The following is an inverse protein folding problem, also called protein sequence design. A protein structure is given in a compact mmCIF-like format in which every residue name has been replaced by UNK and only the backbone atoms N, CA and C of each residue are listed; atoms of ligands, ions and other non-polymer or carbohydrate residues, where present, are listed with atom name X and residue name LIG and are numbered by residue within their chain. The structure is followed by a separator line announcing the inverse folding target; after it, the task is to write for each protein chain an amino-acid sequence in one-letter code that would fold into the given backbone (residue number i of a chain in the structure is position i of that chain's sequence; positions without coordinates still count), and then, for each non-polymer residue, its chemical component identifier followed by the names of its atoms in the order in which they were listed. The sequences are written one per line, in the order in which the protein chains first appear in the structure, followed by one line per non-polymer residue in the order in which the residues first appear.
data_IF_829059046559
#
_entry.id   IF_829059046559
#
_cell.length_a   1.000
_cell.length_b   1.000
_cell.length_c   1.000
_cell.angle_alpha   90.00
_cell.angle_beta   90.00
_cell.angle_gamma   90.00
#
_symmetry.space_group_name_H-M   'P 1'
#
loop_
_entity.id
_entity.type
_entity.pdbx_description
1 polymer ?
#
# COMPACT_ATOMS: atom_id res chain seq x y z
N UNK A 1 -21.12 -4.40 -15.86
CA UNK A 1 -21.16 -3.62 -14.52
C UNK A 1 -20.67 -2.88 -13.61
N UNK A 2 -20.71 -1.35 -13.17
CA UNK A 2 -19.41 -0.72 -11.90
C UNK A 2 -19.11 -1.92 -10.96
N UNK A 3 -17.85 -1.98 -10.37
CA UNK A 3 -17.35 -2.83 -9.18
C UNK A 3 -18.80 -2.46 -8.31
N UNK A 4 -19.21 -0.92 -7.73
CA UNK A 4 -19.63 -0.88 -6.82
C UNK A 4 -21.41 -1.30 -7.30
N UNK A 5 -22.19 -1.13 -8.38
CA UNK A 5 -23.01 -1.97 -8.65
C UNK A 5 -22.98 -3.23 -8.30
N UNK A 6 -22.14 -3.72 -8.69
CA UNK A 6 -21.75 -5.36 -8.21
C UNK A 6 -22.15 -5.91 -6.72
N UNK A 7 -21.46 -4.87 -5.67
CA UNK A 7 -21.25 -4.81 -4.40
C UNK A 7 -22.58 -4.68 -3.91
N UNK A 8 -23.53 -3.04 -4.41
CA UNK A 8 -24.63 -2.69 -3.92
C UNK A 8 -25.68 -3.88 -4.32
N UNK A 9 -25.88 -4.81 -5.37
CA UNK A 9 -26.50 -5.93 -5.65
C UNK A 9 -26.04 -7.11 -5.07
N UNK A 10 -24.98 -7.61 -4.32
CA UNK A 10 -24.30 -8.79 -3.51
C UNK A 10 -24.51 -8.33 -2.09
N UNK A 11 -24.55 -7.37 -1.67
CA UNK A 11 -24.63 -7.23 -0.32
C UNK A 11 -25.74 -6.66 0.44
N UNK A 12 -26.78 -5.48 -0.16
CA UNK A 12 -28.25 -5.21 0.05
C UNK A 12 -29.02 -5.95 -0.97
N UNK A 13 -28.70 -6.47 -2.15
CA UNK A 13 -30.24 -7.33 -2.51
C UNK A 13 -29.98 -8.98 -2.13
N UNK A 14 -30.04 -9.58 -2.61
CA UNK A 14 -30.47 -10.80 -2.75
C UNK A 14 -29.70 -11.95 -1.78
N UNK A 15 -28.67 -11.69 -0.99
CA UNK A 15 -28.03 -12.46 -0.06
C UNK A 15 -28.75 -12.47 1.41
N UNK A 16 -29.62 -13.11 1.27
CA UNK A 16 -30.33 -14.26 2.68
C UNK A 16 -28.66 -15.21 3.09
N UNK A 17 -28.26 -15.89 2.07
CA UNK A 17 -27.11 -16.35 2.77
C UNK A 17 -25.95 -16.10 3.27
N UNK A 18 -25.62 -14.94 2.94
CA UNK A 18 -23.99 -14.01 3.44
C UNK A 18 -24.68 -13.32 4.86
N UNK A 19 -25.66 -12.84 4.97
CA UNK A 19 -26.12 -12.38 6.03
C UNK A 19 -25.55 -13.17 7.58
N UNK A 20 -24.87 -12.13 8.62
CA UNK A 20 -23.95 -12.85 9.46
C UNK A 20 -22.91 -12.96 8.86
N UNK A 21 -22.08 -12.73 7.91
CA UNK A 21 -20.94 -13.19 7.34
C UNK A 21 -20.13 -11.83 7.77
N UNK A 22 -18.80 -11.96 7.83
CA UNK A 22 -17.91 -11.05 7.85
C UNK A 22 -17.41 -10.56 6.51
N UNK A 23 -16.99 -9.28 6.65
CA UNK A 23 -16.72 -8.75 5.46
C UNK A 23 -15.25 -7.99 5.60
N UNK A 24 -14.49 -8.51 4.90
CA UNK A 24 -13.06 -8.16 4.45
C UNK A 24 -13.03 -6.80 3.00
N UNK A 25 -12.80 -5.72 3.34
CA UNK A 25 -12.05 -4.99 2.02
C UNK A 25 -10.56 -5.42 1.95
N UNK A 26 -10.09 -5.72 0.40
CA UNK A 26 -8.99 -6.11 0.06
C UNK A 26 -8.99 -5.54 -0.77
N UNK A 27 -9.25 -4.40 -1.13
CA UNK A 27 -8.75 -2.76 -2.44
C UNK A 27 -9.42 -1.66 -1.59
N UNK A 28 -8.78 -0.96 -2.35
CA UNK A 28 -9.01 0.31 -1.88
C UNK A 28 -10.58 0.86 -1.79
N UNK A 29 -10.85 0.44 -3.14
CA UNK A 29 -12.29 0.66 -3.65
C UNK A 29 -13.11 0.10 -3.10
N UNK A 30 -13.14 -0.82 -2.01
CA UNK A 30 -13.84 -1.88 -1.37
C UNK A 30 -13.67 -1.38 -0.01
N UNK A 31 -12.67 -0.62 0.67
CA UNK A 31 -12.93 0.59 2.15
C UNK A 31 -13.65 1.42 1.94
N UNK A 32 -13.65 2.41 0.54
CA UNK A 32 -14.06 3.44 0.45
C UNK A 32 -15.73 2.81 0.03
N UNK A 33 -16.26 1.84 -0.19
CA UNK A 33 -17.69 1.38 -0.46
C UNK A 33 -17.94 1.19 1.00
N UNK A 34 -17.28 0.01 2.55
CA UNK A 34 -17.73 -0.07 3.25
C UNK A 34 -17.61 1.22 4.30
N UNK A 35 -16.64 2.22 3.92
CA UNK A 35 -16.63 3.59 4.63
C UNK A 35 -17.84 4.21 4.74
N UNK A 36 -17.91 4.34 3.23
CA UNK A 36 -19.32 4.95 2.77
C UNK A 36 -20.75 4.50 2.75
N UNK A 37 -21.25 3.00 3.15
CA UNK A 37 -22.28 2.10 3.53
C UNK A 37 -22.40 1.41 5.27
N UNK A 38 -21.22 2.43 5.85
CA UNK A 38 -20.73 1.35 7.25
C UNK A 38 -22.09 0.94 8.24
N UNK A 39 -23.15 1.84 8.25
CA UNK A 39 -23.99 1.92 9.30
C UNK A 39 -25.04 0.77 8.57
N UNK A 40 -25.40 0.95 7.36
CA UNK A 40 -26.15 0.29 6.81
C UNK A 40 -25.71 -1.42 6.55
N UNK A 41 -24.26 -1.55 6.34
CA UNK A 41 -23.68 -3.12 6.50
C UNK A 41 -23.76 -3.37 7.41
N UNK A 42 -23.30 -3.03 9.00
CA UNK A 42 -23.39 -3.18 10.17
C UNK A 42 -24.46 -4.26 10.81
N UNK A 43 -25.57 -4.12 10.03
CA UNK A 43 -26.84 -4.34 10.43
C UNK A 43 -26.97 -5.61 9.89
N UNK A 44 -26.21 -6.40 8.77
CA UNK A 44 -26.31 -7.05 7.78
C UNK A 44 -25.43 -8.05 8.41
N UNK A 45 -23.97 -7.90 8.29
CA UNK A 45 -22.52 -8.22 8.74
C UNK A 45 -21.91 -7.97 9.60
N UNK A 46 -20.69 -8.54 9.83
CA UNK A 46 -19.87 -8.28 10.95
C UNK A 46 -18.64 -7.50 10.23
N UNK A 47 -18.60 -6.33 10.38
CA UNK A 47 -17.47 -5.69 10.13
C UNK A 47 -16.47 -5.39 11.27
N UNK A 48 -15.10 -4.45 10.55
CA UNK A 48 -14.39 -3.92 11.36
C UNK A 48 -14.83 -2.98 12.08
N UNK A 49 -14.46 -2.54 13.41
CA UNK A 49 -14.39 -1.29 14.22
C UNK A 49 -13.92 -0.13 13.40
N UNK A 50 -14.67 0.41 12.65
CA UNK A 50 -13.81 1.52 12.01
C UNK A 50 -14.19 3.04 11.88
N UNK A 51 -13.92 3.83 12.32
CA UNK A 51 -13.80 5.48 12.24
C UNK A 51 -13.91 5.95 10.44
N UNK A 52 -14.72 6.31 10.07
CA UNK A 52 -14.96 6.08 8.68
C UNK A 52 -14.32 6.89 8.22
N UNK A 53 -14.01 8.27 8.63
CA UNK A 53 -13.70 9.53 8.12
C UNK A 53 -11.96 9.35 8.30
N UNK A 54 -11.28 8.29 9.47
CA UNK A 54 -10.02 8.55 9.75
C UNK A 54 -9.72 7.32 8.56
N UNK A 55 -10.46 5.96 7.79
CA UNK A 55 -10.46 5.02 6.67
C UNK A 55 -10.18 5.91 5.56
N UNK A 56 -11.35 6.81 5.24
CA UNK A 56 -11.63 7.62 4.16
C UNK A 56 -9.92 8.86 3.93
N UNK A 57 -10.08 9.13 4.89
CA UNK A 57 -8.45 9.88 5.20
C UNK A 57 -7.29 9.14 4.58
N UNK A 58 -6.92 7.53 5.03
CA UNK A 58 -5.42 6.75 4.68
C UNK A 58 -5.89 6.76 3.58
N UNK A 59 -7.10 6.70 2.81
CA UNK A 59 -7.32 6.21 0.92
C UNK A 59 -6.74 7.83 0.85
N UNK A 60 -6.48 8.46 1.21
CA UNK A 60 -6.33 10.12 0.20
C UNK A 60 -4.66 10.31 0.86
N UNK A 61 -4.17 9.68 -0.06
CA UNK A 61 -2.81 10.26 0.33
C UNK A 61 -2.05 11.72 0.73
N UNK A 62 -2.64 12.64 0.10
CA UNK A 62 -2.26 14.48 0.67
C UNK A 62 -2.67 14.08 2.20
N UNK A 63 -3.85 13.89 2.94
CA UNK A 63 -4.38 13.96 4.05
C UNK A 63 -4.13 12.71 4.63
N UNK A 64 -3.03 11.62 4.63
CA UNK A 64 -2.50 11.09 4.99
C UNK A 64 -1.37 11.55 5.71
N UNK A 65 -0.24 12.36 5.14
CA UNK A 65 0.36 13.18 4.82
C UNK A 65 0.83 13.84 5.79
N UNK A 66 -0.49 14.55 5.72
CA UNK A 66 -1.14 16.40 6.84
C UNK A 66 -1.17 15.62 8.16
N UNK A 67 -2.10 14.40 8.22
CA UNK A 67 -1.80 13.78 9.62
C UNK A 67 -0.45 13.29 10.12
N UNK A 68 0.10 12.70 9.01
CA UNK A 68 1.75 12.21 9.58
C UNK A 68 2.56 13.41 9.90
N UNK A 69 2.60 14.43 9.37
CA UNK A 69 3.15 15.95 9.54
C UNK A 69 2.16 16.42 10.88
N UNK A 70 1.49 16.44 11.09
CA UNK A 70 0.86 17.13 12.74
C UNK A 70 0.84 16.20 13.80
N UNK A 71 1.19 14.94 13.45
CA UNK A 71 1.84 14.13 15.03
C UNK A 71 3.78 14.09 14.72
N UNK A 72 4.04 15.15 13.72
CA UNK A 72 5.68 15.41 14.09
C UNK A 72 6.67 14.32 13.52
N UNK A 73 6.20 13.04 12.37
CA UNK A 73 6.53 12.00 12.18
C UNK A 73 6.55 13.00 10.15
N UNK A 74 7.90 12.50 9.98
CA UNK A 74 8.71 12.66 8.62
C UNK A 74 7.49 12.56 7.28
N UNK A 75 7.53 13.65 6.62
CA UNK A 75 6.54 13.36 4.84
C UNK A 75 7.49 13.71 4.33
N UNK A 76 7.70 13.59 2.59
CA UNK A 76 8.03 14.54 1.33
C UNK A 76 7.37 15.56 1.61
N UNK A 77 7.76 16.96 1.37
CA UNK A 77 6.98 17.86 1.16
C UNK A 77 5.85 17.07 -0.05
N UNK A 78 4.66 18.41 -0.14
CA UNK A 78 3.60 18.23 -0.74
C UNK A 78 2.80 19.58 -0.99
N UNK A 79 2.46 19.48 -2.42
CA UNK A 79 1.50 20.70 -2.39
C UNK A 79 0.63 20.23 -3.36
N UNK A 80 -0.86 21.00 -2.76
CA UNK A 80 -2.29 20.43 -3.52
C UNK A 80 -1.85 21.83 -4.82
N UNK A 81 -2.91 21.10 -6.37
CA UNK A 81 -2.76 21.96 -6.98
C UNK A 81 -3.94 22.34 -7.60
N UNK A 82 -4.56 23.33 -7.05
CA UNK A 82 -6.00 23.54 -7.37
C UNK A 82 -6.01 25.02 -8.03
N UNK A 83 -5.43 25.59 -8.20
CA UNK A 83 -5.30 26.63 -9.48
C UNK A 83 -3.88 26.77 -10.32
N UNK A 84 -3.90 27.34 -11.50
CA UNK A 84 -2.69 27.79 -12.06
C UNK A 84 -1.74 28.44 -11.45
N UNK A 85 -2.34 29.60 -10.28
CA UNK A 85 -1.62 30.54 -9.50
C UNK A 85 -0.60 29.75 -8.40
N UNK A 86 -1.30 28.67 -8.14
CA UNK A 86 -0.33 27.62 -6.82
C UNK A 86 1.32 27.31 -7.66
N UNK A 87 0.98 27.44 -8.87
CA UNK A 87 2.40 26.60 -9.12
C UNK A 87 3.53 27.99 -9.09
N UNK A 88 3.72 29.06 -9.17
CA UNK A 88 4.45 30.37 -8.63
C UNK A 88 4.98 29.96 -7.52
N UNK A 89 4.40 30.05 -6.25
CA UNK A 89 4.75 29.57 -5.01
C UNK A 89 5.60 27.84 -4.81
N UNK A 90 4.94 26.83 -5.86
CA UNK A 90 5.29 25.07 -5.55
C UNK A 90 6.69 25.30 -6.48
N UNK A 91 6.78 26.58 -7.42
CA UNK A 91 8.35 26.33 -8.13
C UNK A 91 9.77 26.56 -7.41
N UNK A 92 8.91 28.20 -6.35
CA UNK A 92 9.69 28.42 -5.55
C UNK A 92 10.09 27.53 -4.50
N UNK A 93 9.30 26.56 -3.99
CA UNK A 93 9.83 25.61 -2.96
C UNK A 93 10.36 24.45 -3.05
N UNK A 94 10.02 24.14 -4.33
CA UNK A 94 10.46 22.51 -5.17
C UNK A 94 11.90 22.29 -4.96
N UNK A 95 12.38 21.04 -5.09
CA UNK A 95 13.55 20.35 -5.77
C UNK A 95 12.95 19.08 -6.24
N UNK A 96 13.78 19.60 -7.31
CA UNK A 96 13.37 18.18 -8.54
C UNK A 96 13.97 17.28 -8.08
N UNK A 97 14.07 15.80 -8.43
CA UNK A 97 12.75 15.71 -8.88
C UNK A 97 11.37 15.66 -8.14
N UNK A 98 10.19 16.14 -8.89
CA UNK A 98 8.83 15.59 -8.01
C UNK A 98 8.26 14.50 -8.56
N UNK A 99 7.41 14.22 -7.86
CA UNK A 99 6.38 13.26 -8.73
C UNK A 99 4.50 13.77 -8.46
N UNK A 100 4.06 13.83 -9.40
CA UNK A 100 2.63 13.95 -9.98
C UNK A 100 1.52 12.57 -9.42
N UNK A 101 1.20 12.85 -7.90
CA UNK A 101 0.43 11.73 -7.90
C UNK A 101 -1.07 11.87 -7.75
N UNK A 102 -1.95 10.68 -8.05
CA UNK A 102 -3.63 11.05 -8.19
C UNK A 102 -3.52 11.27 -6.98
N UNK A 103 -4.82 11.92 -6.39
CA UNK A 103 -5.93 11.90 -5.07
C UNK A 103 -6.14 10.88 -4.99
N UNK A 104 -7.24 10.44 -6.23
CA UNK A 104 -7.91 9.19 -6.37
C UNK A 104 -6.76 8.23 -7.43
N UNK A 105 -6.39 7.18 -6.76
CA UNK A 105 -5.84 6.05 -7.70
C UNK A 105 -6.71 5.78 -8.72
N UNK A 106 -7.17 4.93 -8.35
CA UNK A 106 -8.68 4.64 -9.42
C UNK A 106 -9.08 5.52 -10.58
N UNK A 107 -9.04 6.38 -10.48
CA UNK A 107 -10.22 7.40 -11.48
C UNK A 107 -8.15 7.66 -12.46
N UNK A 108 -7.53 7.73 -12.03
CA UNK A 108 -6.18 7.80 -12.30
C UNK A 108 -6.21 7.02 -13.49
N UNK A 109 -5.96 5.06 -12.78
CA UNK A 109 -5.20 4.74 -13.51
C UNK A 109 -6.51 4.11 -14.95
N UNK A 110 -7.53 4.60 -14.71
CA UNK A 110 -8.71 4.65 -16.19
C UNK A 110 -8.02 5.66 -16.86
N UNK A 111 -7.83 6.91 -16.77
CA UNK A 111 -7.16 7.20 -18.17
C UNK A 111 -5.75 7.05 -18.31
N UNK A 112 -4.85 6.60 -17.64
CA UNK A 112 -3.61 6.87 -17.67
C UNK A 112 -2.76 4.81 -17.51
N UNK A 113 -4.00 4.05 -17.54
CA UNK A 113 -3.84 2.67 -17.45
C UNK A 113 -2.46 2.24 -16.32
N UNK A 114 -1.52 1.89 -16.74
CA UNK A 114 -0.35 1.12 -15.56
C UNK A 114 0.14 2.20 -14.83
N UNK A 115 0.07 3.60 -15.40
CA UNK A 115 1.20 4.64 -14.73
C UNK A 115 0.28 4.88 -13.08
N UNK A 116 1.31 5.03 -11.85
CA UNK A 116 0.68 5.00 -10.53
C UNK A 116 1.30 6.85 -10.96
N UNK A 117 1.99 7.42 -10.77
CA UNK A 117 2.35 8.23 -10.69
C UNK A 117 2.82 9.18 -12.07
N UNK A 118 3.34 10.48 -12.06
CA UNK A 118 4.27 11.01 -13.05
C UNK A 118 5.46 11.27 -12.37
N UNK A 119 6.78 11.54 -13.11
CA UNK A 119 7.83 12.17 -12.47
C UNK A 119 8.61 13.03 -13.66
N UNK A 120 8.22 14.27 -13.02
CA UNK A 120 8.81 15.87 -13.51
C UNK A 120 10.26 15.96 -12.86
N UNK A 121 11.36 16.13 -13.83
CA UNK A 121 12.84 16.20 -13.58
C UNK A 121 12.81 17.47 -13.68
N UNK A 122 12.23 18.51 -14.11
CA UNK A 122 12.30 20.33 -14.40
C UNK A 122 10.82 20.91 -14.62
N UNK A 123 10.36 22.30 -14.36
CA UNK A 123 9.25 22.85 -13.96
C UNK A 123 8.46 22.48 -15.75
N UNK A 124 9.26 22.34 -16.78
CA UNK A 124 8.84 22.50 -18.21
C UNK A 124 7.98 20.94 -18.04
N UNK A 125 8.66 20.02 -17.77
CA UNK A 125 7.73 18.45 -17.40
C UNK A 125 6.65 18.29 -16.55
N UNK A 126 6.56 18.79 -15.54
CA UNK A 126 5.80 19.38 -14.20
C UNK A 126 5.03 20.21 -14.57
N UNK A 127 4.87 20.92 -15.74
CA UNK A 127 3.83 21.93 -16.22
C UNK A 127 3.22 21.03 -17.23
N UNK A 128 3.76 20.20 -18.04
CA UNK A 128 3.14 19.28 -19.02
C UNK A 128 2.27 18.09 -18.53
N UNK A 129 2.81 17.59 -17.44
CA UNK A 129 1.93 16.69 -16.78
C UNK A 129 0.89 17.41 -16.00
N UNK A 130 0.78 18.16 -15.45
CA UNK A 130 -0.29 18.87 -15.45
C UNK A 130 -1.23 19.44 -15.91
N UNK A 131 -0.90 19.67 -16.88
CA UNK A 131 -1.91 20.31 -18.21
C UNK A 131 -2.80 19.13 -18.64
N UNK A 132 -1.82 17.84 -18.50
CA UNK A 132 -2.78 16.40 -19.02
C UNK A 132 -3.30 16.29 -18.34
N UNK A 133 -3.56 16.12 -17.04
CA UNK A 133 -4.15 16.03 -15.99
C UNK A 133 -5.42 16.50 -15.51
N UNK A 134 -4.95 17.98 -15.84
CA UNK A 134 -6.42 19.31 -15.88
C UNK A 134 -7.09 18.70 -17.04
N UNK A 135 -6.73 18.31 -18.30
CA UNK A 135 -7.72 17.76 -19.30
C UNK A 135 -8.10 16.85 -19.26
N UNK A 136 -7.19 15.51 -18.34
CA UNK A 136 -8.60 14.52 -18.27
C UNK A 136 -9.15 14.78 -17.57
N UNK A 137 -9.65 15.63 -16.13
CA UNK A 137 -10.18 16.22 -15.17
C UNK A 137 -9.97 14.97 -14.10
N UNK A 138 -8.37 14.61 -13.75
CA UNK A 138 -8.04 14.24 -12.46
C UNK A 138 -7.41 14.63 -11.78
N UNK A 139 -7.46 15.10 -10.47
CA UNK A 139 -6.98 15.85 -9.44
C UNK A 139 -5.77 14.89 -8.83
N UNK A 140 -4.54 15.90 -8.84
CA UNK A 140 -3.13 15.24 -8.55
C UNK A 140 -2.72 16.37 -7.55
N UNK A 141 -1.83 15.72 -6.62
CA UNK A 141 -0.70 16.08 -5.66
C UNK A 141 0.65 16.26 -6.36
N UNK A 142 1.29 17.39 -6.09
CA UNK A 142 2.68 17.23 -6.08
C UNK A 142 3.35 16.56 -4.96
N UNK A 143 4.39 15.92 -5.36
CA UNK A 143 5.05 15.43 -3.84
C UNK A 143 6.48 15.44 -4.17
N UNK A 144 7.13 15.33 -3.38
CA UNK A 144 8.52 15.53 -3.36
C UNK A 144 9.39 13.64 -3.36
N UNK A 145 10.37 13.61 -4.51
CA UNK A 145 10.76 12.75 -4.76
C UNK A 145 11.55 12.36 -3.13
N UNK A 146 11.61 10.73 -2.63
CA UNK A 146 12.59 10.66 -1.63
C UNK A 146 13.08 9.68 -2.41
N UNK A 147 14.63 10.29 -2.40
CA UNK A 147 16.05 9.49 -2.83
C UNK A 147 15.90 8.33 -2.18
N UNK A 148 17.08 7.87 -3.34
CA UNK A 148 17.76 6.19 -2.48
C UNK A 148 16.89 5.22 -3.21
N UNK A 149 17.66 3.86 -3.10
CA UNK A 149 16.91 2.73 -3.40
C UNK A 149 15.66 2.07 -2.96
N UNK A 150 15.08 1.03 -3.87
CA UNK A 150 13.70 0.34 -3.38
C UNK A 150 14.31 -0.07 -1.44
N UNK A 151 15.25 -0.45 -1.49
CA UNK A 151 15.91 -1.32 -0.11
C UNK A 151 16.03 -0.37 0.87
N UNK A 152 15.02 0.87 0.91
CA UNK A 152 14.86 1.51 2.03
C UNK A 152 13.46 2.07 2.25
N UNK A 153 12.56 1.12 1.69
CA UNK A 153 11.24 1.44 1.61
C UNK A 153 11.01 -0.10 2.66
N UNK A 154 9.99 0.34 3.76
CA UNK A 154 10.05 -0.44 4.96
C UNK A 154 8.35 -0.31 5.15
N UNK A 155 7.78 -1.18 6.29
CA UNK A 155 6.13 -1.24 6.30
C UNK A 155 6.10 -1.79 7.53
N UNK A 156 5.08 -1.11 8.32
CA UNK A 156 4.71 -1.45 9.56
C UNK A 156 3.08 -1.70 9.13
N UNK A 157 2.69 -3.24 9.75
CA UNK A 157 1.36 -3.61 10.30
C UNK A 157 0.96 -3.88 11.33
N UNK A 158 -0.65 -3.49 11.52
CA UNK A 158 -0.88 -3.73 12.71
C UNK A 158 -2.42 -3.89 12.57
N UNK A 159 -3.51 -4.58 13.45
CA UNK A 159 -4.61 -4.65 14.19
C UNK A 159 -4.91 -3.94 15.44
N UNK A 160 -5.19 -3.04 14.96
CA UNK A 160 -6.26 -1.66 16.62
C UNK A 160 -7.64 -2.48 16.85
N UNK A 161 -7.88 -3.10 18.09
CA UNK A 161 -9.50 -3.27 18.42
C UNK A 161 -9.47 -2.62 18.70
N UNK A 162 -10.99 -2.64 19.35
CA UNK A 162 -12.20 -1.11 19.57
C UNK A 162 -11.59 -0.19 20.76
N UNK A 163 -10.77 -1.13 21.73
CA UNK A 163 -10.73 -0.51 22.62
C UNK A 163 -9.32 0.40 22.58
N UNK A 164 -8.38 0.51 21.29
CA UNK A 164 -7.33 1.12 21.12
C UNK A 164 -6.09 0.16 21.07
N UNK A 165 -6.58 -1.09 21.65
CA UNK A 165 -5.21 -2.09 21.86
C UNK A 165 -4.64 -2.75 20.63
N UNK A 166 -3.24 -3.34 20.30
CA UNK A 166 -2.79 -3.83 18.92
C UNK A 166 -2.99 -5.40 19.19
N UNK A 167 -3.30 -5.85 18.77
CA UNK A 167 -3.69 -7.25 18.27
C UNK A 167 -2.15 -7.82 17.52
N UNK A 168 -1.62 -7.28 16.99
CA UNK A 168 0.27 -7.63 16.36
C UNK A 168 1.01 -6.25 16.09
N UNK A 169 1.86 -6.63 15.83
CA UNK A 169 3.08 -5.49 15.47
C UNK A 169 4.03 -6.28 14.56
N UNK A 170 3.71 -5.99 13.41
CA UNK A 170 4.75 -6.47 12.37
C UNK A 170 5.33 -5.41 11.29
N UNK A 171 6.52 -5.55 11.33
CA UNK A 171 6.94 -4.79 10.06
C UNK A 171 8.19 -5.68 9.06
N UNK A 172 8.29 -5.26 7.46
CA UNK A 172 8.87 -5.91 6.45
C UNK A 172 10.02 -4.64 5.60
N UNK A 173 10.44 -5.23 4.82
CA UNK A 173 11.55 -4.30 4.18
C UNK A 173 11.09 -5.00 2.85
N UNK A 174 10.92 -4.04 1.93
CA UNK A 174 11.29 -3.86 0.43
C UNK A 174 12.47 -4.31 -0.22
N UNK A 175 12.95 -5.38 -1.19
CA UNK A 175 14.37 -5.51 -1.44
C UNK A 175 14.12 -5.01 -2.67
N UNK A 176 13.14 -5.34 -3.99
CA UNK A 176 13.26 -5.03 -4.85
C UNK A 176 11.61 -4.16 -5.77
N UNK A 177 11.91 -3.52 -6.24
CA UNK A 177 10.43 -3.36 -7.40
C UNK A 177 10.32 -2.88 -8.88
N UNK A 178 9.29 -3.45 -8.95
CA UNK A 178 9.17 -2.75 -10.76
C UNK A 178 8.44 -2.20 -11.61
N UNK A 179 8.17 -0.97 -11.97
CA UNK A 179 9.85 -0.19 -12.22
C UNK A 179 10.51 0.08 -11.04
N UNK A 180 11.34 0.33 -10.78
CA UNK A 180 12.01 0.79 -10.12
C UNK A 180 12.29 2.04 -9.58
N UNK A 181 11.93 2.54 -7.62
CA UNK A 181 11.11 3.57 -7.61
C UNK A 181 9.93 3.93 -7.35
N UNK A 182 8.82 3.27 -8.56
CA UNK A 182 8.16 3.16 -8.77
C UNK A 182 6.52 2.17 -8.57
N UNK A 183 7.19 0.92 -8.69
CA UNK A 183 6.94 -0.08 -8.69
C UNK A 183 5.93 -0.75 -8.01
N UNK A 184 5.16 -1.95 -8.17
CA UNK A 184 4.97 -3.04 -6.73
C UNK A 184 6.15 -3.71 -6.35
N UNK A 185 6.13 -4.39 -5.13
CA UNK A 185 7.38 -4.77 -4.65
C UNK A 185 7.46 -6.12 -5.85
N UNK A 186 8.73 -7.00 -5.88
CA UNK A 186 8.98 -8.04 -6.62
C UNK A 186 9.60 -8.81 -5.35
N UNK A 187 10.45 -8.55 -4.62
CA UNK A 187 11.13 -9.33 -3.42
C UNK A 187 10.98 -8.41 -2.21
N UNK A 188 10.85 -9.32 -1.24
CA UNK A 188 9.84 -8.59 -0.06
C UNK A 188 11.10 -9.40 1.07
N UNK A 189 11.12 -8.91 2.23
CA UNK A 189 11.78 -9.40 3.57
C UNK A 189 11.29 -9.76 4.78
N UNK A 190 10.60 -10.67 5.29
CA UNK A 190 10.26 -10.42 7.01
C UNK A 190 11.48 -9.59 8.17
N UNK A 191 11.22 -8.76 8.53
CA UNK A 191 12.51 -8.11 9.14
C UNK A 191 11.51 -7.03 10.57
N UNK A 192 12.27 -7.04 11.39
CA UNK A 192 12.01 -6.28 12.71
C UNK A 192 13.22 -5.01 12.75
N UNK A 193 11.76 -3.96 12.34
CA UNK A 193 12.34 -2.96 12.34
C UNK A 193 11.79 -1.86 13.25
N UNK A 194 12.51 -1.76 14.66
CA UNK A 194 11.87 -0.66 15.18
C UNK A 194 11.63 0.51 15.33
N UNK A 195 12.20 1.76 14.84
CA UNK A 195 11.67 2.57 14.47
C UNK A 195 10.90 3.45 13.63
N UNK A 196 10.50 1.76 12.52
CA UNK A 196 9.14 1.79 12.12
C UNK A 196 7.73 1.32 12.39
N UNK A 197 8.17 0.64 13.69
CA UNK A 197 7.59 0.01 14.51
C UNK A 197 6.71 1.18 15.32
N UNK A 198 7.78 2.00 15.89
CA UNK A 198 7.37 3.08 17.26
C UNK A 198 6.83 4.34 15.95
N UNK A 199 7.17 4.68 14.50
CA UNK A 199 6.47 5.94 13.73
C UNK A 199 5.28 5.14 13.52
N UNK A 200 4.92 3.97 13.26
CA UNK A 200 3.87 3.14 12.36
C UNK A 200 3.06 3.21 13.50
N UNK A 201 3.12 2.79 14.74
CA UNK A 201 2.45 2.89 16.22
C UNK A 201 1.76 4.02 16.42
N UNK A 202 3.11 5.29 16.49
CA UNK A 202 2.52 6.65 17.11
C UNK A 202 1.68 7.03 15.91
N UNK A 203 1.60 6.78 14.40
CA UNK A 203 0.64 7.40 13.39
C UNK A 203 -0.86 6.66 13.50
N UNK A 204 -0.67 5.28 13.71
CA UNK A 204 -2.16 5.09 13.98
C UNK A 204 -3.02 5.12 15.47
N UNK A 205 -2.20 5.09 16.69
CA UNK A 205 -2.42 5.70 17.88
C UNK A 205 -2.67 7.22 17.58
N UNK A 206 -2.07 8.14 17.28
CA UNK A 206 -2.26 9.36 17.03
C UNK A 206 -3.57 9.92 16.46
N UNK A 207 -3.77 9.28 15.50
CA UNK A 207 -5.08 9.36 14.33
C UNK A 207 -6.29 8.46 15.14
N UNK A 208 -6.18 8.26 15.93
CA UNK A 208 -7.20 6.92 17.39
C UNK A 208 -7.72 5.61 16.34
N UNK A 209 -7.05 5.21 15.37
CA UNK A 209 -7.49 4.45 14.14
C UNK A 209 -7.71 3.20 14.70
N UNK A 210 -8.34 2.25 14.31
CA UNK A 210 -9.39 1.05 14.38
C UNK A 210 -9.29 0.38 13.08
N UNK A 211 -9.24 -1.32 13.61
CA UNK A 211 -9.23 -2.34 12.16
C UNK A 211 -7.60 -1.81 11.43
N UNK A 212 -7.37 -2.91 10.33
CA UNK A 212 -6.32 -3.67 9.59
C UNK A 212 -5.38 -2.00 9.66
N UNK A 213 -4.14 -2.30 9.80
CA UNK A 213 -3.44 -0.73 9.16
C UNK A 213 -2.22 -1.18 8.95
N UNK A 214 -1.94 -0.71 7.41
CA UNK A 214 -0.36 -0.59 6.84
C UNK A 214 0.25 0.69 6.63
N UNK A 215 1.20 1.03 6.87
CA UNK A 215 1.90 2.13 6.53
C UNK A 215 2.82 1.99 5.89
N UNK A 216 3.73 2.71 5.02
CA UNK A 216 4.68 2.59 4.21
C UNK A 216 5.33 3.91 4.41
N UNK A 217 7.04 3.25 4.87
CA UNK A 217 8.15 4.85 5.20
C UNK A 217 9.08 3.99 4.41
N UNK A 218 9.62 5.71 3.77
CA UNK A 218 11.01 5.25 3.28
C UNK A 218 12.10 6.05 3.64
N UNK A 219 13.46 5.81 3.87
CA UNK A 219 14.77 6.58 4.61
C UNK A 219 15.23 7.21 3.64
N UNK A 220 14.90 8.20 3.59
CA UNK A 220 15.84 9.64 3.01
C UNK A 220 16.57 9.64 3.45
N UNK A 221 18.03 9.46 2.81
CA UNK A 221 19.84 9.48 2.44
C UNK A 221 20.00 11.28 2.85
N UNK A 222 19.43 11.80 2.74
CA UNK A 222 19.28 13.63 2.80
C UNK A 222 19.47 13.97 4.17
N UNK A 223 18.35 13.51 5.12
CA UNK A 223 18.35 13.69 6.50
C UNK A 223 18.06 12.39 6.97
N UNK A 224 18.58 11.29 6.85
CA UNK A 224 18.71 10.22 7.66
C UNK A 224 16.56 9.44 8.12
N UNK A 225 16.03 10.27 7.74
CA UNK A 225 14.63 10.28 8.62
C UNK A 225 13.61 9.18 7.70
N UNK A 226 12.79 8.55 8.37
CA UNK A 226 11.80 7.26 7.80
C UNK A 226 10.72 9.01 7.26
N UNK A 227 10.10 9.06 5.96
CA UNK A 227 9.06 9.51 5.75
C UNK A 227 8.24 8.85 5.08
N UNK A 228 7.00 8.94 5.52
CA UNK A 228 5.54 8.18 4.91
C UNK A 228 5.34 8.26 3.59
N UNK A 229 5.00 6.93 3.08
CA UNK A 229 4.94 7.26 1.52
C UNK A 229 3.75 6.97 1.52
N UNK A 230 3.04 5.92 1.78
CA UNK A 230 1.20 6.01 2.14
C UNK A 230 0.60 4.98 3.23
N UNK A 231 -1.08 5.63 3.23
CA UNK A 231 -1.05 4.34 4.48
C UNK A 231 -2.51 3.67 3.36
N UNK A 232 -2.69 2.17 3.78
CA UNK A 232 -3.16 0.99 3.47
C UNK A 232 -4.15 0.66 4.24
N UNK A 233 -5.48 1.27 4.87
CA UNK A 233 -6.25 0.38 5.41
C UNK A 233 -7.29 -0.63 4.93
N UNK A 234 -6.07 -1.89 4.99
CA UNK A 234 -6.72 -3.17 4.37
C UNK A 234 -6.03 -4.11 4.04
N UNK A 235 -5.90 -5.51 3.46
CA UNK A 235 -4.59 -6.46 2.92
C UNK A 235 -4.09 -6.18 2.15
N UNK A 236 -2.74 -5.89 2.68
CA UNK A 236 -1.61 -5.73 1.03
C UNK A 236 -1.44 -7.01 0.23
N UNK A 237 -0.42 -6.81 0.02
CA UNK A 237 0.38 -7.59 -1.38
C UNK A 237 0.81 -8.48 -0.57
N UNK A 238 1.91 -8.12 0.93
CA UNK A 238 2.48 -9.07 0.83
C UNK A 238 2.27 -10.04 2.28
N UNK A 239 0.75 -10.33 2.03
CA UNK A 239 0.05 -11.00 2.83
C UNK A 239 0.10 -12.18 3.19
N UNK A 240 0.87 -13.48 1.51
CA UNK A 240 1.17 -14.50 2.15
C UNK A 240 2.50 -14.50 2.95
N UNK A 241 3.25 -13.85 2.92
CA UNK A 241 4.90 -13.89 3.48
C UNK A 241 4.09 -13.32 5.06
N UNK A 242 3.49 -13.03 5.36
CA UNK A 242 2.76 -12.46 6.72
C UNK A 242 2.79 -13.73 7.30
N UNK A 243 1.51 -14.26 6.49
CA UNK A 243 0.82 -15.61 6.92
C UNK A 243 1.54 -16.67 6.96
N UNK A 244 2.82 -17.44 5.91
CA UNK A 244 3.76 -18.00 6.01
C UNK A 244 4.72 -17.83 6.71
N UNK A 245 4.89 -16.19 7.17
CA UNK A 245 6.34 -16.41 8.51
C UNK A 245 5.52 -16.52 9.54
N UNK A 246 4.26 -17.02 10.06
CA UNK A 246 3.79 -17.64 11.43
C UNK A 246 2.66 -16.53 12.21
N UNK A 247 2.34 -15.70 10.91
CA UNK A 247 1.39 -14.19 11.53
C UNK A 247 -0.10 -14.62 10.40
N UNK A 248 -0.78 -15.00 11.12
CA UNK A 248 -2.19 -15.38 9.67
C UNK A 248 -3.39 -14.49 10.57
N UNK A 249 -2.95 -13.17 9.38
CA UNK A 249 -3.52 -11.95 10.33
C UNK A 249 -4.70 -11.98 10.03
N UNK A 250 -5.82 -12.97 9.04
CA UNK A 250 -7.36 -13.19 8.31
C UNK A 250 -7.47 -13.56 9.40
N UNK A 251 -6.66 -14.73 10.13
CA UNK A 251 -7.57 -15.54 11.37
C UNK A 251 -7.43 -15.32 11.79
N UNK A 252 -6.18 -14.35 12.66
CA UNK A 252 -6.16 -13.07 13.59
C UNK A 252 -7.83 -12.36 13.90
N UNK A 253 -7.47 -11.74 12.73
CA UNK A 253 -8.67 -10.63 12.98
C UNK A 253 -10.22 -11.42 12.65
N UNK A 254 -10.30 -12.68 12.22
CA UNK A 254 -11.67 -13.49 11.95
C UNK A 254 -11.80 -13.50 13.38
N UNK A 255 -10.87 -14.30 13.96
CA UNK A 255 -11.56 -14.59 15.50
C UNK A 255 -11.72 -13.65 16.68
N UNK A 256 -11.19 -12.78 16.23
CA UNK A 256 -11.60 -11.24 16.89
C UNK A 256 -12.85 -10.87 16.65
N UNK A 257 -13.05 -11.01 15.70
CA UNK A 257 -14.35 -10.29 14.95
C UNK A 257 -15.57 -11.06 15.45
N UNK A 258 -15.50 -12.25 15.54
CA UNK A 258 -16.20 -13.56 16.07
C UNK A 258 -16.49 -13.99 17.47
N UNK A 259 -14.98 -13.09 17.83
CA UNK A 259 -15.20 -14.00 19.86
C UNK A 259 -14.34 -15.17 20.03
N UNK A 260 -13.84 -15.82 18.94
CA UNK A 260 -13.07 -16.55 19.07
C UNK A 260 -11.52 -16.57 19.84
N UNK A 261 -10.97 -17.77 19.97
CA UNK A 261 -9.72 -17.58 20.75
C UNK A 261 -8.50 -17.01 19.76
N UNK A 262 -7.69 -15.83 20.36
CA UNK A 262 -6.81 -15.87 19.21
C UNK A 262 -5.52 -17.21 18.84
N UNK A 263 -4.93 -16.94 18.10
CA UNK A 263 -3.62 -17.76 18.15
C UNK A 263 -2.73 -17.82 18.99
N UNK A 264 -2.13 -18.31 19.84
CA UNK A 264 -1.14 -18.70 21.08
C UNK A 264 -0.05 -18.03 20.85
N UNK A 265 0.51 -17.57 19.34
CA UNK A 265 1.76 -16.86 19.47
C UNK A 265 1.52 -15.51 17.88
N UNK A 266 2.18 -14.29 18.72
CA UNK A 266 2.31 -13.68 17.34
C UNK A 266 3.56 -13.48 17.04
N UNK A 267 4.40 -14.18 17.48
CA UNK A 267 6.09 -14.59 16.45
C UNK A 267 5.49 -14.76 15.26
N UNK A 268 6.57 -14.57 14.42
CA UNK A 268 7.00 -14.56 12.99
C UNK A 268 8.74 -14.85 12.94
N UNK A 269 8.87 -15.64 11.75
CA UNK A 269 10.14 -15.73 11.15
C UNK A 269 10.68 -14.78 10.49
N UNK A 270 11.71 -14.20 10.90
CA UNK A 270 12.32 -12.94 10.63
C UNK A 270 13.34 -13.95 9.43
N UNK A 271 13.65 -12.80 8.21
CA UNK A 271 14.50 -13.00 6.97
C UNK A 271 13.79 -14.25 5.94
N UNK A 272 12.39 -14.67 6.61
CA UNK A 272 12.09 -15.03 5.35
C UNK A 272 11.82 -14.00 3.98
N UNK A 273 11.98 -14.38 3.16
CA UNK A 273 11.65 -13.98 1.46
C UNK A 273 10.22 -14.38 0.66
N UNK A 274 9.43 -13.67 0.33
CA UNK A 274 8.41 -13.57 -0.74
C UNK A 274 8.62 -13.18 -2.10
N UNK A 275 9.00 -14.00 -3.21
CA UNK A 275 9.63 -13.73 -4.53
C UNK A 275 8.52 -13.49 -5.94
N UNK A 276 8.36 -12.72 -6.12
CA UNK A 276 7.69 -12.43 -7.56
C UNK A 276 8.74 -12.56 -9.23
N UNK A 277 9.13 -14.01 -9.33
CA UNK A 277 9.91 -13.98 -10.43
C UNK A 277 10.28 -13.30 -11.24
N UNK A 278 8.67 -13.24 -12.17
CA UNK A 278 8.74 -13.00 -13.66
C UNK A 278 8.84 -10.81 -13.43
N UNK A 279 8.28 -10.68 -12.24
CA UNK A 279 8.47 -9.18 -12.18
C UNK A 279 10.02 -8.56 -11.74
N UNK A 280 10.67 -9.45 -10.61
CA UNK A 280 11.61 -9.28 -10.24
C UNK A 280 12.92 -9.35 -11.60
N UNK A 281 12.47 -10.55 -12.30
CA UNK A 281 13.49 -10.79 -13.87
C UNK A 281 13.24 -8.92 -14.55
N UNK A 282 12.00 -8.54 -14.55
CA UNK A 282 12.48 -7.06 -15.01
C UNK A 282 12.72 -6.09 -14.43
N UNK A 283 12.34 -6.09 -13.18
CA UNK A 283 13.52 -5.03 -12.28
C UNK A 283 15.01 -5.24 -12.14
N UNK A 284 15.44 -6.74 -12.41
CA UNK A 284 17.19 -6.64 -12.71
C UNK A 284 17.61 -6.65 -14.03
N UNK A 285 16.48 -6.45 -15.57
CA UNK A 285 16.93 -5.85 -16.28
C UNK A 285 17.14 -4.05 -16.51
N UNK A 286 16.03 -3.72 -15.88
CA UNK A 286 16.16 -2.33 -15.74
C UNK A 286 17.25 -1.57 -14.99
N UNK A 287 17.79 -2.37 -13.76
CA UNK A 287 18.45 -1.40 -12.76
C UNK A 287 20.02 -2.14 -13.38
N UNK A 288 19.92 -3.27 -14.14
CA UNK A 288 21.54 -3.84 -14.60
C UNK A 288 21.90 -2.90 -15.97
N UNK A 289 20.84 -2.47 -17.04
CA UNK A 289 20.65 -1.13 -17.62
C UNK A 289 21.02 -0.07 -17.48
N UNK A 290 20.47 0.34 -15.61
CA UNK A 290 21.39 1.65 -15.10
C UNK A 290 23.01 1.38 -13.93
N UNK A 291 23.21 -0.29 -14.73
CA UNK A 291 24.38 0.13 -14.00
C UNK A 291 24.59 -0.56 -12.49
N UNK A 292 23.05 -0.04 -11.69
CA UNK A 292 22.62 -0.38 -10.35
C UNK A 292 23.48 -1.83 -10.08
N UNK A 293 22.92 -3.06 -10.89
CA UNK A 293 23.20 -3.87 -10.01
C UNK A 293 23.60 -4.75 -10.99
N UNK A 294 24.42 -5.61 -11.13
CA UNK A 294 25.32 -7.18 -11.58
C UNK A 294 24.51 -8.32 -11.92
N UNK A 295 24.78 -9.33 -12.56
CA UNK A 295 24.02 -10.85 -12.80
C UNK A 295 23.82 -11.30 -11.46
N UNK A 296 25.40 -11.09 -11.10
CA UNK A 296 25.96 -11.67 -9.75
C UNK A 296 25.37 -11.16 -8.61
N UNK A 297 25.14 -10.08 -8.45
CA UNK A 297 24.63 -9.61 -7.16
C UNK A 297 23.29 -9.96 -7.20
N UNK A 298 22.09 -9.99 -8.69
CA UNK A 298 20.78 -10.23 -8.33
C UNK A 298 20.81 -11.42 -7.81
N UNK A 299 21.79 -12.62 -8.74
CA UNK A 299 21.32 -14.09 -8.40
C UNK A 299 21.89 -14.37 -6.66
N UNK A 300 22.64 -14.08 -6.01
CA UNK A 300 23.02 -13.84 -4.58
C UNK A 300 21.67 -13.13 -4.46
N UNK A 301 20.82 -12.70 -4.48
CA UNK A 301 20.13 -11.92 -3.72
C UNK A 301 18.99 -12.70 -4.15
N UNK A 302 18.83 -13.62 -4.31
CA UNK A 302 17.18 -14.24 -4.55
C UNK A 302 17.52 -15.57 -3.52
N UNK A 303 16.51 -15.65 -2.17
CA UNK A 303 16.47 -16.60 -1.04
C UNK A 303 16.19 -18.11 -1.87
N UNK A 304 17.37 -18.96 -0.81
CA UNK A 304 16.90 -20.50 -1.52
C UNK A 304 15.68 -20.79 -1.31
N UNK A 305 14.89 -19.95 0.18
CA UNK A 305 14.13 -20.11 0.72
C UNK A 305 13.24 -19.06 0.91
N UNK A 306 12.09 -19.40 -0.11
CA UNK A 306 11.24 -18.43 -0.24
C UNK A 306 9.57 -18.33 -0.52
N UNK A 307 8.52 -17.75 -0.37
CA UNK A 307 7.26 -17.94 -0.83
C UNK A 307 6.67 -17.30 -2.06
N UNK A 308 6.27 -18.49 -2.85
CA UNK A 308 5.85 -17.62 -3.90
C UNK A 308 4.19 -17.25 -3.50
N UNK A 309 4.17 -15.92 -4.02
CA UNK A 309 2.43 -15.59 -3.34
C UNK A 309 1.12 -16.24 -4.38
N UNK A 310 1.44 -17.04 -5.00
CA UNK A 310 0.38 -17.75 -6.25
C UNK A 310 0.68 -19.14 -6.39
N UNK A 311 1.50 -19.80 -5.97
CA UNK A 311 2.15 -20.97 -6.21
C UNK A 311 1.85 -21.69 -4.82
N UNK A 312 0.79 -22.74 -5.24
CA UNK A 312 0.61 -24.00 -4.28
C UNK A 312 0.47 -25.68 -5.32
N UNK A 313 1.38 -26.51 -4.76
CA UNK A 313 1.77 -27.41 -5.61
C UNK A 313 -0.19 -28.13 -6.17
N UNK A 314 -1.13 -27.94 -4.54
CA UNK A 314 -2.35 -28.79 -4.60
C UNK A 314 -3.19 -28.00 -5.35
N UNK A 315 -3.08 -26.63 -5.79
CA UNK A 315 -3.71 -25.67 -6.50
C UNK A 315 -2.80 -24.58 -7.45
N UNK A 316 -2.45 -25.37 -8.56
CA UNK A 316 -1.65 -24.48 -9.74
C UNK A 316 -2.37 -23.59 -10.37
N UNK A 317 -3.79 -24.07 -10.78
CA UNK A 317 -4.80 -23.18 -11.58
C UNK A 317 -4.46 -21.51 -11.78
N UNK A 318 -4.73 -21.10 -10.27
CA UNK A 318 -4.25 -19.28 -9.82
C UNK A 318 -2.99 -19.03 -10.53
N UNK A 319 -1.27 -19.42 -10.27
CA UNK A 319 -0.72 -19.41 -10.56
C UNK A 319 -0.07 -19.42 -12.35
N UNK A 320 -1.02 -20.48 -13.36
CA UNK A 320 -0.89 -20.90 -14.66
C UNK A 320 -1.79 -19.48 -14.98
N UNK A 321 -2.97 -19.19 -14.64
CA UNK A 321 -3.63 -18.02 -15.04
C UNK A 321 -2.83 -16.82 -15.48
N UNK A 322 -2.08 -16.16 -14.10
CA UNK A 322 -1.07 -14.83 -13.57
C UNK A 322 -0.05 -15.32 -14.73
N UNK A 323 0.69 -16.04 -14.65
CA UNK A 323 1.86 -16.38 -16.08
C UNK A 323 1.18 -16.23 -17.74
N UNK A 324 0.02 -17.16 -17.62
CA UNK A 324 -0.66 -16.48 -19.26
C UNK A 324 -0.95 -14.69 -19.74
N UNK A 325 -1.66 -14.32 -18.24
CA UNK A 325 -2.04 -12.42 -17.94
C UNK A 325 -0.41 -11.87 -18.11
N UNK A 326 0.78 -12.65 -17.80
CA UNK A 326 2.00 -11.71 -18.07
C UNK A 326 2.84 -11.87 -18.60
N UNK A 327 2.22 -13.14 -19.96
CA UNK A 327 2.79 -13.02 -21.01
C UNK A 327 2.03 -12.72 -22.05
N UNK A 328 0.60 -12.31 -22.13
CA UNK A 328 -0.51 -12.09 -23.29
C UNK A 328 -0.52 -10.48 -23.15
N UNK A 329 0.19 -10.16 -22.27
CA UNK A 329 0.30 -8.12 -22.06
C UNK A 329 1.67 -7.65 -22.61
#
# INVERSE_FOLDING_TARGET
MSKILYWKELLFGRSDTLRGSVLFACNDDAVEFLATHYDELREHYILDTMAQDVHLAMLNKARTLELAASLGIGTPKFWYVRHSEDLTTILSETTFPVIIKPIHSHLFLKQFKNTKYFSAANENELTHWLEICRQKNVDVIISEWIPGPDHLLCSYFTYITESGEPLFHYTKRVIRRFPANAGLACLHVTEWIPEVADLGWKFFSGVKYRGLGNIEFKRDLRDGKLKVIECNPRFAAPQELITQSGLNIPIIIYNHLIGLPLPESNLYTEHMHMWYPVRDIRAFLELHRRKEITLKEWLKSIPLHHVLPYFRIDDPLPSLSILFHVFNK
#
